data_IF_864621620666
#
_entry.id   IF_864621620666
#
_cell.length_a   1.000
_cell.length_b   1.000
_cell.length_c   1.000
_cell.angle_alpha   90.00
_cell.angle_beta   90.00
_cell.angle_gamma   90.00
#
_symmetry.space_group_name_H-M   'P 1'
#
loop_
_entity.id
_entity.type
_entity.pdbx_description
1 polymer ?
#
# COMPACT_ATOMS: atom_id res chain seq x y z
N UNK A 1 8.84 -1.89 -9.46
CA UNK A 1 7.90 -2.86 -10.01
C UNK A 1 6.17 -2.21 -9.70
N UNK A 2 5.80 -2.23 -10.72
CA UNK A 2 4.08 -2.10 -10.20
C UNK A 2 3.29 -3.96 -10.28
N UNK A 3 3.45 -4.50 -8.91
CA UNK A 3 2.09 -5.64 -8.95
C UNK A 3 1.06 -5.63 -9.61
N UNK A 4 1.51 -6.18 -11.06
CA UNK A 4 -0.34 -6.02 -11.69
C UNK A 4 -1.21 -6.87 -10.95
N UNK A 5 -2.32 -6.70 -10.67
CA UNK A 5 -3.60 -7.51 -10.21
C UNK A 5 -3.36 -7.71 -8.75
N UNK A 6 -2.69 -7.07 -8.09
CA UNK A 6 -2.64 -7.44 -6.08
C UNK A 6 -3.40 -6.68 -5.87
N UNK A 7 -3.89 -6.44 -5.07
CA UNK A 7 -4.13 -5.63 -4.31
C UNK A 7 -4.40 -6.11 -2.34
N UNK A 8 -3.48 -5.06 -2.15
CA UNK A 8 -3.46 -5.17 -0.51
C UNK A 8 -4.88 -5.02 0.45
N UNK A 9 -5.51 -5.74 1.01
CA UNK A 9 -6.81 -5.32 1.68
C UNK A 9 -6.52 -4.95 2.97
N UNK A 10 -6.59 -4.19 3.54
CA UNK A 10 -6.51 -3.48 4.84
C UNK A 10 -7.35 -3.34 5.41
N UNK A 11 -7.79 -4.64 6.93
CA UNK A 11 -8.77 -5.28 7.36
C UNK A 11 -9.18 -6.04 7.49
N UNK A 12 -10.10 -6.73 7.94
CA UNK A 12 -10.94 -7.80 7.34
C UNK A 12 -9.74 -9.25 7.48
N UNK A 13 -9.12 -9.41 7.75
CA UNK A 13 -8.23 -10.62 8.21
C UNK A 13 -7.81 -10.13 6.44
N UNK A 14 -7.36 -9.22 5.68
CA UNK A 14 -7.17 -9.26 4.08
C UNK A 14 -8.03 -9.42 3.18
N UNK A 15 -9.10 -9.32 3.50
CA UNK A 15 -10.43 -9.85 2.51
C UNK A 15 -10.84 -8.15 2.26
N UNK A 16 -11.60 -8.19 0.64
CA UNK A 16 -11.82 -6.73 1.06
C UNK A 16 -13.08 -6.19 1.41
N UNK A 17 -13.05 -5.11 2.23
CA UNK A 17 -14.38 -4.26 2.60
C UNK A 17 -15.50 -4.79 2.46
N UNK A 18 -16.50 -5.13 2.99
CA UNK A 18 -17.66 -5.23 2.74
C UNK A 18 -18.51 -3.70 2.28
N UNK A 19 -18.34 -3.08 2.71
CA UNK A 19 -18.37 -1.51 2.69
C UNK A 19 -17.73 -0.54 1.34
N UNK A 20 -16.88 -1.05 0.84
CA UNK A 20 -16.34 -1.16 -0.31
C UNK A 20 -17.15 -1.71 -1.69
N UNK A 21 -17.94 -2.84 -1.60
CA UNK A 21 -18.86 -3.01 -2.36
C UNK A 21 -19.98 -2.15 -2.49
N UNK A 22 -20.43 -1.61 -4.18
CA UNK A 22 -21.24 -0.92 -4.31
C UNK A 22 -22.17 -1.75 -4.63
N UNK A 23 -23.62 -1.98 -3.31
CA UNK A 23 -24.62 -2.79 -3.54
C UNK A 23 -25.38 -2.61 -5.38
N UNK A 24 -25.34 -3.63 -6.14
CA UNK A 24 -25.56 -3.95 -7.09
C UNK A 24 -26.72 -3.23 -7.41
N UNK A 25 -26.93 -2.10 -8.25
CA UNK A 25 -27.63 -1.08 -8.82
C UNK A 25 -29.30 -1.99 -9.37
N UNK A 26 -30.05 -2.49 -8.23
CA UNK A 26 -31.42 -3.22 -8.74
C UNK A 26 -32.03 -1.84 -9.39
N UNK A 27 -31.94 -1.17 -10.38
CA UNK A 27 -32.53 -0.66 -10.94
C UNK A 27 -33.76 -1.27 -11.50
N UNK A 28 -34.89 -1.50 -11.01
CA UNK A 28 -36.44 -2.37 -11.47
C UNK A 28 -36.62 -1.78 -12.37
N UNK A 29 -36.35 -2.95 -13.81
CA UNK A 29 -37.51 -2.55 -14.72
C UNK A 29 -37.72 -4.34 -14.57
N UNK A 30 -39.23 -4.01 -14.58
CA UNK A 30 -40.54 -5.25 -14.73
C UNK A 30 -40.38 -5.74 -16.00
N UNK A 31 -40.73 -6.94 -16.01
CA UNK A 31 -40.23 -9.04 -16.85
C UNK A 31 -40.89 -8.12 -18.03
N UNK A 32 -40.55 -8.69 -19.21
CA UNK A 32 -40.91 -9.23 -20.40
C UNK A 32 -39.62 -10.26 -21.10
N UNK A 33 -40.14 -11.30 -20.99
CA UNK A 33 -40.50 -12.74 -21.56
C UNK A 33 -39.87 -12.71 -23.17
N UNK A 34 -39.09 -13.64 -23.01
CA UNK A 34 -38.64 -13.93 -24.61
C UNK A 34 -37.51 -14.46 -24.78
N UNK A 35 -36.73 -15.86 -24.74
CA UNK A 35 -35.81 -16.20 -25.87
C UNK A 35 -34.61 -16.54 -25.33
N UNK A 36 -34.16 -18.14 -25.32
CA UNK A 36 -32.93 -18.95 -24.97
C UNK A 36 -32.16 -18.53 -26.07
N UNK A 37 -30.70 -18.20 -25.53
CA UNK A 37 -29.61 -18.46 -26.40
C UNK A 37 -28.34 -17.19 -25.53
N UNK A 38 -27.37 -17.76 -25.40
CA UNK A 38 -25.85 -17.32 -24.90
C UNK A 38 -26.10 -16.62 -23.38
N UNK A 39 -24.93 -18.14 -22.83
CA UNK A 39 -24.82 -17.88 -21.10
C UNK A 39 -23.25 -18.60 -21.34
N UNK A 40 -22.79 -17.54 -22.28
CA UNK A 40 -21.12 -17.48 -22.58
C UNK A 40 -20.46 -16.64 -22.38
N UNK A 41 -21.30 -15.39 -22.17
CA UNK A 41 -20.51 -13.80 -22.35
C UNK A 41 -20.65 -13.19 -21.10
N UNK A 42 -21.50 -13.69 -19.81
CA UNK A 42 -21.90 -12.61 -19.35
C UNK A 42 -20.77 -12.81 -17.75
N UNK A 43 -20.12 -13.70 -17.75
CA UNK A 43 -18.72 -13.98 -16.75
C UNK A 43 -17.59 -12.74 -17.10
N UNK A 44 -17.27 -12.27 -18.00
CA UNK A 44 -16.26 -11.21 -18.04
C UNK A 44 -16.95 -9.71 -18.01
N UNK A 45 -17.50 -9.61 -18.13
CA UNK A 45 -18.17 -8.18 -17.81
C UNK A 45 -18.67 -7.70 -16.70
N UNK A 46 -18.77 -9.18 -15.39
CA UNK A 46 -19.52 -8.63 -14.37
C UNK A 46 -17.64 -8.05 -13.44
N UNK A 47 -16.65 -8.55 -14.09
CA UNK A 47 -15.76 -8.52 -13.25
C UNK A 47 -14.71 -7.00 -13.47
N UNK A 48 -15.35 -6.36 -14.59
CA UNK A 48 -14.87 -4.71 -14.98
C UNK A 48 -15.64 -3.94 -14.03
N UNK A 49 -16.80 -4.47 -13.74
CA UNK A 49 -17.71 -3.51 -13.07
C UNK A 49 -17.34 -3.27 -11.12
N UNK A 50 -16.51 -4.11 -11.11
CA UNK A 50 -15.93 -3.76 -9.41
C UNK A 50 -15.11 -2.77 -9.40
N UNK A 51 -14.97 -1.34 -9.52
CA UNK A 51 -14.11 -0.33 -9.02
C UNK A 51 -14.06 -0.29 -7.74
N UNK A 52 -13.39 -0.59 -7.01
CA UNK A 52 -12.93 -0.79 -5.29
C UNK A 52 -12.82 1.36 -5.57
N UNK A 53 -14.14 1.52 -4.66
CA UNK A 53 -14.34 3.17 -4.50
C UNK A 53 -13.57 3.53 -3.53
N UNK A 54 -12.30 3.22 -3.06
CA UNK A 54 -11.56 3.59 -1.85
C UNK A 54 -9.60 2.77 -2.45
N UNK A 55 -9.40 2.48 -3.59
CA UNK A 55 -8.51 2.33 -4.48
C UNK A 55 -7.45 2.96 -4.34
N UNK A 56 -6.17 2.90 -3.24
CA UNK A 56 -5.33 4.22 -3.67
C UNK A 56 -4.19 3.21 -3.68
N UNK A 57 -3.21 3.45 -4.24
CA UNK A 57 -1.37 3.46 -4.69
C UNK A 57 -0.85 3.62 -3.61
N UNK A 58 -0.15 2.79 -3.13
CA UNK A 58 0.69 2.55 -1.82
C UNK A 58 2.41 2.65 -2.17
N UNK A 59 3.24 3.43 -2.16
CA UNK A 59 4.43 2.84 -2.43
C UNK A 59 4.80 2.19 -0.93
N UNK A 60 5.35 0.96 -1.29
CA UNK A 60 5.68 -0.13 -0.18
C UNK A 60 7.40 -0.04 -0.11
N UNK A 61 7.99 -0.09 1.29
CA UNK A 61 9.29 0.01 0.98
C UNK A 61 9.57 -1.09 2.16
N UNK A 62 10.57 -1.62 1.40
CA UNK A 62 10.70 -3.33 2.37
C UNK A 62 12.78 -3.11 2.20
N UNK A 63 13.15 -4.24 2.53
CA UNK A 63 14.60 -4.44 2.62
C UNK A 63 15.20 -5.02 1.16
N UNK A 64 14.28 -5.36 0.78
CA UNK A 64 14.12 -6.19 -0.59
C UNK A 64 14.62 -4.38 -1.84
N UNK A 65 13.68 -3.70 -1.72
CA UNK A 65 13.37 -2.15 -2.59
C UNK A 65 12.03 -2.07 -2.17
N UNK A 66 11.14 -1.05 -3.48
CA UNK A 66 10.53 -0.22 -3.45
C UNK A 66 9.41 -0.76 -4.40
N UNK A 67 8.10 -0.45 -3.67
CA UNK A 67 7.45 -1.68 -4.65
C UNK A 67 6.11 -0.77 -4.30
N UNK A 68 5.22 -0.36 -5.15
CA UNK A 68 4.29 0.37 -6.02
C UNK A 68 2.88 -1.16 -5.59
N UNK A 69 2.28 -0.32 -5.07
CA UNK A 69 0.73 -1.66 -4.32
C UNK A 69 -0.32 -0.78 -4.24
N UNK A 70 -1.44 -1.46 -4.72
CA UNK A 70 -2.84 -1.19 -4.72
C UNK A 70 -3.52 -1.75 -3.56
N UNK A 71 -3.47 -0.75 -2.51
CA UNK A 71 -4.55 -0.62 -1.16
C UNK A 71 -5.72 -0.27 -1.16
N UNK A 72 -7.00 -1.43 -0.86
CA UNK A 72 -7.98 -1.12 -0.68
C UNK A 72 -7.96 -1.59 1.69
N UNK A 73 -8.77 0.29 1.21
CA UNK A 73 -8.59 0.56 2.99
C UNK A 73 -9.93 -0.18 3.72
N UNK A 74 -10.47 -0.05 4.63
CA UNK A 74 -11.61 -0.62 5.87
C UNK A 74 -12.13 0.78 5.91
N UNK A 75 -13.88 0.55 5.18
CA UNK A 75 -14.19 2.24 5.37
C UNK A 75 -15.70 1.60 6.07
N UNK A 76 -15.54 0.36 6.79
CA UNK A 76 -16.66 0.08 7.76
C UNK A 76 -16.71 1.59 8.86
N UNK A 77 -18.34 1.65 9.11
CA UNK A 77 -18.61 3.06 10.38
C UNK A 77 -17.72 2.55 11.50
N UNK A 78 -16.73 1.75 11.95
CA UNK A 78 -16.09 1.57 13.10
C UNK A 78 -14.86 1.21 12.73
N UNK A 79 -14.25 1.59 11.53
CA UNK A 79 -12.80 1.14 10.76
C UNK A 79 -12.00 2.15 11.77
N UNK A 80 -10.92 1.94 12.62
CA UNK A 80 -10.04 2.43 12.54
C UNK A 80 -9.17 3.40 11.50
N UNK A 81 -8.62 4.46 12.08
CA UNK A 81 -7.81 5.44 10.74
C UNK A 81 -7.10 4.91 10.19
N UNK A 82 -6.70 4.96 9.30
CA UNK A 82 -5.30 4.27 7.90
C UNK A 82 -4.07 4.38 8.35
N UNK A 83 -4.03 4.83 9.21
CA UNK A 83 -2.60 4.66 9.85
C UNK A 83 -2.52 3.88 10.94
N UNK A 84 -3.32 2.98 11.38
CA UNK A 84 -3.83 2.59 12.85
C UNK A 84 -4.04 1.12 11.62
N UNK A 85 -4.46 0.94 10.68
CA UNK A 85 -4.91 0.00 9.42
C UNK A 85 -3.52 -0.60 9.62
N UNK A 86 -2.46 0.08 8.90
CA UNK A 86 -0.96 -0.27 8.66
C UNK A 86 -0.27 -0.36 9.22
N UNK A 87 -0.55 0.24 10.67
CA UNK A 87 0.10 -1.03 12.26
C UNK A 87 -0.04 -2.07 11.97
N UNK A 88 -1.54 -2.45 11.94
CA UNK A 88 -1.98 -3.74 12.03
C UNK A 88 -1.18 -4.61 11.38
N UNK A 89 -0.94 -4.38 10.31
CA UNK A 89 -0.29 -5.02 9.10
C UNK A 89 1.26 -4.97 8.96
N UNK A 90 1.29 -4.40 10.47
CA UNK A 90 2.92 -4.52 10.72
C UNK A 90 3.59 -3.03 9.53
N UNK A 91 2.74 -2.10 9.08
CA UNK A 91 3.81 -1.09 8.04
C UNK A 91 3.60 0.13 8.86
N UNK A 92 4.89 1.12 8.71
CA UNK A 92 4.98 1.90 9.44
C UNK A 92 4.31 3.43 8.12
N UNK A 93 3.58 3.98 8.36
CA UNK A 93 3.34 4.82 7.54
C UNK A 93 4.62 5.88 7.72
N UNK A 94 4.47 6.93 6.19
CA UNK A 94 5.78 7.65 6.27
C UNK A 94 4.72 9.42 6.42
N UNK A 95 3.98 9.04 6.61
CA UNK A 95 3.09 10.35 6.72
C UNK A 95 1.32 10.22 7.77
N UNK A 96 1.59 10.84 8.96
CA UNK A 96 0.08 10.63 9.52
C UNK A 96 -1.18 10.82 9.11
N UNK A 97 -1.24 11.93 8.23
CA UNK A 97 -2.77 12.27 7.99
C UNK A 97 -3.39 11.32 6.41
N UNK A 98 -2.01 11.21 5.31
CA UNK A 98 -2.83 10.65 4.35
C UNK A 98 -1.82 10.24 4.09
N UNK A 99 -1.78 8.37 4.24
CA UNK A 99 -0.12 7.87 3.95
C UNK A 99 -0.37 7.33 2.72
N UNK A 100 0.32 7.53 1.70
CA UNK A 100 0.65 7.11 0.46
C UNK A 100 2.34 6.54 0.06
N UNK A 101 3.07 6.10 1.54
CA UNK A 101 4.31 5.94 1.43
C UNK A 101 4.06 5.07 2.69
N UNK A 102 5.18 3.67 2.91
CA UNK A 102 4.68 2.96 4.05
C UNK A 102 5.76 2.17 4.04
N UNK A 103 6.82 1.95 5.28
CA UNK A 103 7.75 1.09 5.46
C UNK A 103 7.35 -0.15 6.13
N UNK A 104 8.01 -1.26 6.11
CA UNK A 104 8.43 -2.54 6.88
C UNK A 104 9.44 -2.32 8.09
N UNK A 105 8.46 -2.49 9.48
CA UNK A 105 9.53 -2.72 10.43
C UNK A 105 11.19 -2.93 10.05
N UNK A 106 11.27 -4.45 9.52
CA UNK A 106 12.47 -4.81 8.97
C UNK A 106 13.29 -4.01 7.77
N UNK A 107 12.85 -2.72 7.31
CA UNK A 107 13.84 -2.08 6.30
C UNK A 107 14.26 -0.73 7.45
N UNK A 108 13.35 -0.68 8.34
CA UNK A 108 13.86 0.38 9.44
C UNK A 108 14.71 0.27 10.58
N UNK A 109 14.22 -1.24 10.71
CA UNK A 109 15.65 -1.91 11.62
C UNK A 109 16.81 -1.90 11.07
N UNK A 110 16.98 -2.75 9.83
CA UNK A 110 18.20 -2.27 8.89
C UNK A 110 19.41 -1.05 8.67
N UNK A 111 18.01 -0.13 8.39
CA UNK A 111 18.80 1.63 8.03
C UNK A 111 19.22 1.63 9.48
N UNK A 112 18.31 1.58 10.75
CA UNK A 112 18.75 1.89 11.85
C UNK A 112 20.65 1.30 12.24
N UNK A 113 20.59 0.03 11.55
CA UNK A 113 21.98 -0.97 12.35
C UNK A 113 22.97 -0.16 11.00
N UNK A 114 22.66 0.11 9.91
CA UNK A 114 23.63 0.42 8.76
C UNK A 114 23.72 2.14 9.14
N UNK A 115 22.85 3.31 9.76
CA UNK A 115 23.32 4.62 9.89
C UNK A 115 24.45 3.97 11.42
N UNK A 116 23.92 3.45 12.25
CA UNK A 116 24.82 3.31 13.58
C UNK A 116 26.43 2.34 13.16
N UNK A 117 25.88 1.16 12.47
CA UNK A 117 27.33 0.73 12.35
C UNK A 117 28.43 1.06 11.08
N UNK A 118 27.77 1.18 10.08
CA UNK A 118 28.26 2.14 8.58
C UNK A 118 28.43 3.81 8.44
N UNK A 119 27.60 4.73 9.64
CA UNK A 119 27.63 5.99 9.14
C UNK A 119 26.69 6.25 8.08
N UNK A 120 25.73 5.36 7.80
CA UNK A 120 24.72 5.36 6.47
C UNK A 120 24.22 6.68 6.53
N UNK A 121 23.88 7.58 5.39
CA UNK A 121 22.99 8.21 5.33
C UNK A 121 21.51 7.90 5.17
N UNK A 122 20.12 8.54 5.15
CA UNK A 122 19.32 8.55 4.45
C UNK A 122 19.21 8.28 3.24
N UNK A 123 20.44 9.15 2.23
CA UNK A 123 20.50 8.97 1.17
C UNK A 123 21.39 7.93 0.48
N UNK A 124 22.11 7.55 1.34
CA UNK A 124 22.99 6.62 0.62
C UNK A 124 22.06 5.37 0.74
N UNK A 125 21.30 5.18 1.77
CA UNK A 125 20.18 3.81 1.97
C UNK A 125 19.31 4.60 1.15
N UNK A 126 19.02 5.38 0.42
CA UNK A 126 17.67 5.09 0.07
C UNK A 126 17.99 4.99 -1.77
N UNK A 127 19.69 5.44 -2.17
CA UNK A 127 20.07 5.05 -3.29
C UNK A 127 20.04 3.89 -3.56
N UNK A 128 20.98 2.71 -2.27
CA UNK A 128 21.09 1.39 -2.34
C UNK A 128 19.38 0.80 -2.34
N UNK A 129 18.42 1.28 -1.57
CA UNK A 129 17.11 0.98 -2.11
C UNK A 129 16.55 0.82 -4.06
N UNK A 130 17.26 2.30 -4.09
CA UNK A 130 16.71 2.32 -5.49
C UNK A 130 17.51 1.19 -6.70
N UNK A 131 18.61 0.84 -6.39
CA UNK A 131 19.41 -0.14 -6.67
C UNK A 131 19.14 -1.36 -6.57
N UNK A 132 18.83 -2.08 -5.68
CA UNK A 132 17.99 -2.97 -5.26
C UNK A 132 16.86 -3.10 -6.46
N UNK A 133 15.74 -2.03 -6.00
CA UNK A 133 14.73 -2.44 -7.08
C UNK A 133 14.97 -2.29 -8.55
N UNK A 134 15.38 -1.44 -9.27
CA UNK A 134 16.12 -1.57 -10.51
C UNK A 134 17.28 -1.04 -11.06
N UNK A 135 18.33 -2.03 -11.41
CA UNK A 135 19.57 -2.00 -11.02
C UNK A 135 20.29 -1.41 -12.26
N UNK A 136 19.34 -1.71 -13.35
CA UNK A 136 19.51 -1.14 -14.61
C UNK A 136 19.14 0.40 -14.61
N UNK A 137 18.33 0.91 -14.16
CA UNK A 137 17.71 2.63 -14.12
C UNK A 137 17.12 3.02 -12.85
N UNK A 138 18.12 3.15 -11.86
CA UNK A 138 17.89 3.69 -10.47
C UNK A 138 16.77 4.79 -10.56
N UNK A 139 17.38 5.64 -11.15
CA UNK A 139 16.49 6.99 -11.02
C UNK A 139 14.97 6.53 -11.57
N UNK A 140 14.67 6.20 -11.98
CA UNK A 140 13.04 5.64 -12.23
C UNK A 140 12.18 5.29 -10.83
N UNK A 141 12.75 5.23 -9.98
CA UNK A 141 12.34 5.10 -8.74
C UNK A 141 12.06 5.70 -7.66
N UNK A 142 10.59 6.17 -7.39
CA UNK A 142 10.53 7.24 -6.89
C UNK A 142 10.84 7.34 -4.86
N UNK A 143 12.13 7.78 -4.78
CA UNK A 143 12.54 7.84 -3.63
C UNK A 143 12.28 9.21 -3.02
N UNK A 144 12.06 10.26 -3.69
CA UNK A 144 12.42 11.86 -3.35
C UNK A 144 11.35 11.89 -1.78
N UNK A 145 10.43 10.73 -1.44
CA UNK A 145 9.52 11.09 -0.33
C UNK A 145 10.09 9.97 0.62
N UNK A 146 11.24 9.47 0.58
CA UNK A 146 11.69 8.73 1.87
C UNK A 146 12.62 9.21 2.95
N UNK A 147 13.68 10.06 2.21
CA UNK A 147 14.03 11.03 2.65
C UNK A 147 13.96 11.57 4.45
N UNK A 148 13.12 12.69 3.92
CA UNK A 148 12.42 13.43 5.35
C UNK A 148 11.57 11.98 6.15
N UNK A 149 11.09 11.14 6.10
CA UNK A 149 10.80 9.71 7.25
C UNK A 149 11.87 9.05 7.63
N UNK A 150 12.69 9.00 6.85
CA UNK A 150 14.18 8.36 7.23
C UNK A 150 15.00 9.08 8.38
N UNK A 151 15.09 9.83 8.02
CA UNK A 151 15.44 11.21 9.00
C UNK A 151 15.15 11.15 10.59
N UNK A 152 14.05 11.36 10.24
CA UNK A 152 13.13 11.78 11.35
C UNK A 152 13.21 10.70 12.26
N UNK A 153 12.56 9.01 11.70
CA UNK A 153 13.39 7.72 12.01
C UNK A 153 14.41 7.59 12.83
N UNK A 154 15.38 8.26 12.66
CA UNK A 154 16.63 8.34 13.27
C UNK A 154 17.13 9.25 14.16
N UNK A 155 16.46 10.40 14.23
CA UNK A 155 15.96 11.59 15.31
C UNK A 155 15.56 10.93 16.41
N UNK A 156 14.52 10.29 16.39
CA UNK A 156 13.40 9.64 17.50
C UNK A 156 14.31 8.53 17.85
N UNK A 157 14.87 7.99 17.36
CA UNK A 157 15.84 6.99 18.13
C UNK A 157 16.86 7.31 18.89
N UNK A 158 17.21 8.35 18.33
CA UNK A 158 18.65 8.93 18.97
C UNK A 158 17.94 9.58 20.61
N UNK A 159 16.72 10.14 20.56
CA UNK A 159 16.43 10.73 21.79
C UNK A 159 15.67 9.86 22.23
N UNK A 160 15.49 8.59 22.20
CA UNK A 160 14.72 7.72 23.19
C UNK A 160 16.48 6.59 23.98
N UNK A 161 17.44 7.11 23.76
CA UNK A 161 18.59 6.38 24.47
C UNK A 161 19.42 7.19 25.81
N UNK A 162 18.47 8.22 26.23
CA UNK A 162 18.99 9.56 27.29
C UNK A 162 18.05 9.06 28.61
N UNK A 163 17.28 8.37 28.18
CA UNK A 163 16.89 7.74 30.02
C UNK A 163 16.90 6.61 30.60
#
# INVERSE_FOLDING_TARGET
MHAEGFILHLGHGGSCCPANRSPPTTEGKAARDRGDEELEEVEETLLEGLELKDKRTLVLIDISGVYQLDVGWCCCPNAPDQVIQLFQHRLFPASTSKPSTAFTFGVLEYFHIDAVECKTSALNFSSKLQRLTDFSNPQSVPVSELLIPLDNYLMSSRTGIEN
#
